data_IF_003816505728
#
_entry.id   IF_003816505728
#
_cell.length_a   1.000
_cell.length_b   1.000
_cell.length_c   1.000
_cell.angle_alpha   90.00
_cell.angle_beta   90.00
_cell.angle_gamma   90.00
#
_symmetry.space_group_name_H-M   'P 1'
#
loop_
_entity.id
_entity.type
_entity.pdbx_description
1 polymer ?
2 water ?
#
# COMPACT_ATOMS: atom_id res chain seq x y z
N UNK A 4 8.62 -3.88 19.96
CA UNK A 4 7.88 -2.62 19.90
C UNK A 4 6.95 -2.59 18.70
N UNK A 5 6.61 -3.77 18.18
CA UNK A 5 5.75 -3.89 17.01
C UNK A 5 4.30 -3.62 17.39
N UNK A 6 3.79 -2.46 16.98
CA UNK A 6 2.43 -2.04 17.29
C UNK A 6 1.54 -2.25 16.08
N UNK A 7 0.30 -2.67 16.30
CA UNK A 7 -0.64 -2.95 15.22
C UNK A 7 -1.47 -1.70 14.96
N UNK A 8 -1.47 -1.26 13.70
CA UNK A 8 -2.35 -0.20 13.21
C UNK A 8 -3.19 -0.77 12.07
N UNK A 9 -4.15 0.02 11.59
CA UNK A 9 -5.06 -0.39 10.54
C UNK A 9 -4.75 0.27 9.20
N UNK A 10 -5.65 0.04 8.25
CA UNK A 10 -5.52 0.68 6.93
C UNK A 10 -5.54 2.19 7.04
N UNK A 11 -6.32 2.73 7.97
CA UNK A 11 -6.42 4.17 8.18
C UNK A 11 -6.29 4.48 9.65
N UNK A 12 -5.58 5.56 9.96
CA UNK A 12 -5.43 6.02 11.33
C UNK A 12 -5.52 7.54 11.34
N UNK A 13 -5.63 8.10 12.54
CA UNK A 13 -5.53 9.53 12.72
C UNK A 13 -4.12 9.88 13.18
N UNK A 14 -3.50 10.84 12.50
CA UNK A 14 -2.17 11.31 12.84
C UNK A 14 -2.19 12.80 13.12
N UNK A 15 -1.23 13.24 13.94
CA UNK A 15 -1.05 14.63 14.28
C UNK A 15 0.39 15.06 14.01
N UNK A 16 0.54 16.23 13.41
CA UNK A 16 1.86 16.86 13.28
C UNK A 16 2.18 17.53 14.59
N UNK A 17 3.20 17.03 15.29
CA UNK A 17 3.55 17.54 16.63
C UNK A 17 3.62 19.06 16.65
N UNK A 18 2.96 19.64 17.64
CA UNK A 18 2.84 21.07 17.76
C UNK A 18 1.56 21.61 17.17
N UNK A 19 1.02 20.93 16.15
CA UNK A 19 -0.19 21.34 15.46
C UNK A 19 -1.37 20.53 15.98
N UNK A 20 -2.45 21.22 16.35
CA UNK A 20 -3.66 20.58 16.87
C UNK A 20 -4.66 20.39 15.74
N UNK A 21 -4.29 19.49 14.82
CA UNK A 21 -5.09 19.18 13.65
C UNK A 21 -5.15 17.67 13.46
N UNK A 22 -6.34 17.15 13.20
CA UNK A 22 -6.52 15.74 12.92
C UNK A 22 -6.27 15.50 11.44
N UNK A 23 -5.35 14.59 11.14
CA UNK A 23 -5.07 14.23 9.76
C UNK A 23 -5.46 12.78 9.56
N UNK A 24 -6.17 12.49 8.48
CA UNK A 24 -6.48 11.12 8.12
C UNK A 24 -5.31 10.53 7.36
N UNK A 25 -4.78 9.41 7.85
CA UNK A 25 -3.61 8.78 7.26
C UNK A 25 -4.03 7.44 6.70
N UNK A 26 -3.63 7.18 5.46
CA UNK A 26 -3.79 5.88 4.82
C UNK A 26 -2.45 5.16 4.92
N UNK A 27 -2.46 3.99 5.57
CA UNK A 27 -1.24 3.23 5.77
C UNK A 27 -1.05 2.33 4.56
N UNK A 28 -0.07 2.66 3.74
CA UNK A 28 0.12 2.10 2.40
C UNK A 28 1.46 1.38 2.35
N UNK A 29 1.43 0.06 2.51
CA UNK A 29 2.65 -0.74 2.43
C UNK A 29 3.16 -0.90 1.00
N UNK A 30 2.35 -0.54 -0.01
CA UNK A 30 2.80 -0.60 -1.39
C UNK A 30 3.64 0.57 -1.84
N UNK A 31 3.67 1.66 -1.08
CA UNK A 31 4.48 2.81 -1.39
C UNK A 31 5.65 2.88 -0.40
N UNK A 32 6.83 3.26 -0.91
CA UNK A 32 8.00 3.36 -0.06
C UNK A 32 8.01 4.68 0.72
N UNK A 33 7.76 5.78 0.02
CA UNK A 33 7.86 7.10 0.62
C UNK A 33 6.50 7.58 1.14
N UNK A 34 6.56 8.48 2.12
CA UNK A 34 5.36 9.07 2.71
C UNK A 34 5.03 10.40 2.03
N UNK A 35 3.73 10.73 2.02
CA UNK A 35 3.25 11.94 1.38
C UNK A 35 2.30 12.70 2.29
N UNK A 36 2.39 14.03 2.23
CA UNK A 36 1.53 14.91 3.01
C UNK A 36 0.88 15.90 2.05
N UNK A 37 -0.44 15.95 2.05
CA UNK A 37 -1.16 16.88 1.19
C UNK A 37 -1.05 18.28 1.75
N UNK A 38 -0.51 19.21 0.96
CA UNK A 38 -0.24 20.56 1.42
C UNK A 38 -0.87 21.55 0.46
N UNK A 39 -1.02 22.78 0.95
CA UNK A 39 -1.56 23.87 0.15
C UNK A 39 -0.68 25.09 0.34
N UNK A 40 -0.59 25.90 -0.73
CA UNK A 40 0.16 27.16 -0.72
C UNK A 40 1.60 26.94 -0.25
N UNK A 41 2.28 26.03 -0.94
CA UNK A 41 3.65 25.70 -0.63
C UNK A 41 4.56 26.81 -1.15
N UNK A 42 5.32 27.42 -0.24
CA UNK A 42 6.26 28.48 -0.59
C UNK A 42 7.64 28.08 -0.12
N UNK A 43 8.55 27.87 -1.05
CA UNK A 43 9.94 27.58 -0.73
C UNK A 43 10.69 28.89 -0.52
N UNK A 44 11.58 28.91 0.47
CA UNK A 44 12.37 30.10 0.73
C UNK A 44 13.73 29.68 1.29
N UNK A 45 14.54 30.68 1.64
CA UNK A 45 15.87 30.45 2.19
C UNK A 45 15.97 31.09 3.57
N UNK A 46 16.50 30.33 4.52
CA UNK A 46 16.76 30.82 5.86
C UNK A 46 18.18 30.47 6.23
N UNK A 47 18.99 31.48 6.52
CA UNK A 47 20.40 31.29 6.87
C UNK A 47 21.12 30.45 5.82
N UNK A 48 20.74 30.64 4.55
CA UNK A 48 21.34 29.95 3.44
C UNK A 48 20.80 28.55 3.16
N UNK A 49 20.04 27.96 4.08
CA UNK A 49 19.50 26.62 3.86
C UNK A 49 18.08 26.73 3.36
N UNK A 50 17.72 25.82 2.45
CA UNK A 50 16.38 25.78 1.90
C UNK A 50 15.36 25.40 2.96
N UNK A 51 14.32 26.22 3.09
CA UNK A 51 13.20 26.00 4.00
C UNK A 51 11.92 26.03 3.18
N UNK A 52 10.83 25.57 3.78
CA UNK A 52 9.53 25.58 3.14
C UNK A 52 8.48 25.98 4.17
N UNK A 53 7.50 26.75 3.72
CA UNK A 53 6.37 27.18 4.54
C UNK A 53 5.10 26.79 3.81
N UNK A 54 4.19 26.13 4.53
CA UNK A 54 3.01 25.56 3.90
C UNK A 54 1.94 25.34 4.97
N UNK A 55 0.74 25.05 4.51
CA UNK A 55 -0.37 24.67 5.37
C UNK A 55 -0.83 23.26 5.01
N UNK A 56 -1.41 22.57 5.99
CA UNK A 56 -2.08 21.32 5.69
C UNK A 56 -3.25 21.57 4.74
N UNK A 57 -3.53 20.57 3.89
CA UNK A 57 -4.63 20.71 2.95
C UNK A 57 -5.97 20.92 3.65
N UNK A 58 -6.11 20.43 4.88
CA UNK A 58 -7.35 20.63 5.61
C UNK A 58 -7.44 22.05 6.17
N UNK A 59 -6.31 22.69 6.43
CA UNK A 59 -6.27 24.03 7.02
C UNK A 59 -6.51 25.06 5.91
N UNK A 60 -7.78 25.20 5.52
CA UNK A 60 -8.12 26.17 4.49
C UNK A 60 -8.02 27.60 5.00
N UNK A 61 -8.29 27.82 6.28
CA UNK A 61 -8.25 29.15 6.87
C UNK A 61 -6.84 29.64 7.17
N UNK A 62 -5.81 28.83 6.91
CA UNK A 62 -4.42 29.21 7.18
C UNK A 62 -4.23 29.52 8.66
N UNK A 63 -4.74 28.64 9.51
CA UNK A 63 -4.67 28.86 10.95
C UNK A 63 -3.38 28.34 11.57
N UNK A 64 -2.78 27.32 10.99
CA UNK A 64 -1.57 26.69 11.54
C UNK A 64 -0.49 26.66 10.47
N UNK A 65 0.20 27.80 10.26
CA UNK A 65 1.34 27.80 9.32
C UNK A 65 2.45 26.88 9.79
N UNK A 66 3.04 26.16 8.83
CA UNK A 66 4.08 25.18 9.10
C UNK A 66 5.34 25.62 8.38
N UNK A 67 6.41 25.86 9.13
CA UNK A 67 7.70 26.20 8.57
C UNK A 67 8.68 25.10 8.96
N UNK A 68 9.25 24.45 7.96
CA UNK A 68 10.17 23.36 8.22
C UNK A 68 11.36 23.49 7.27
N UNK A 69 12.56 23.18 7.73
CA UNK A 69 13.70 23.16 6.80
C UNK A 69 13.52 22.06 5.76
N UNK A 70 13.92 22.37 4.53
CA UNK A 70 13.84 21.37 3.46
C UNK A 70 14.95 20.33 3.65
N UNK A 71 14.58 19.06 3.63
CA UNK A 71 15.59 18.02 3.70
C UNK A 71 16.21 17.79 2.33
N UNK A 72 15.37 17.63 1.31
CA UNK A 72 15.83 17.43 -0.06
C UNK A 72 14.66 17.72 -1.00
N UNK A 73 14.84 17.40 -2.28
CA UNK A 73 13.79 17.54 -3.29
C UNK A 73 13.70 16.22 -4.04
N UNK A 74 12.53 15.60 -4.02
CA UNK A 74 12.35 14.29 -4.63
C UNK A 74 12.29 14.42 -6.15
N UNK A 75 12.14 13.28 -6.82
CA UNK A 75 12.06 13.25 -8.27
C UNK A 75 10.61 13.23 -8.75
N UNK A 93 11.49 17.48 -7.92
CA UNK A 93 10.11 17.91 -8.16
C UNK A 93 9.42 18.32 -6.86
N UNK A 94 9.11 17.33 -6.02
CA UNK A 94 8.38 17.65 -4.80
C UNK A 94 9.35 18.00 -3.66
N UNK A 95 8.99 18.97 -2.83
CA UNK A 95 9.80 19.24 -1.64
C UNK A 95 9.65 18.11 -0.62
N UNK A 96 10.76 17.79 0.05
CA UNK A 96 10.81 16.73 1.05
C UNK A 96 11.19 17.36 2.38
N UNK A 97 10.48 16.98 3.45
CA UNK A 97 10.78 17.47 4.78
C UNK A 97 10.72 16.33 5.78
N UNK A 98 11.21 16.59 6.99
CA UNK A 98 11.11 15.67 8.11
C UNK A 98 10.15 16.26 9.14
N UNK A 99 9.13 15.50 9.49
CA UNK A 99 8.09 15.94 10.42
C UNK A 99 7.97 14.93 11.56
N UNK A 100 7.84 15.42 12.78
CA UNK A 100 7.52 14.56 13.90
C UNK A 100 6.03 14.27 13.86
N UNK A 101 5.66 13.06 13.44
CA UNK A 101 4.27 12.64 13.29
C UNK A 101 3.91 11.74 14.46
N UNK A 102 2.72 11.95 15.01
CA UNK A 102 2.22 11.22 16.15
C UNK A 102 1.02 10.38 15.72
N UNK A 103 1.07 9.09 16.01
CA UNK A 103 0.01 8.15 15.68
C UNK A 103 -0.21 7.27 16.90
N UNK A 104 -1.43 7.27 17.42
CA UNK A 104 -1.67 6.65 18.71
C UNK A 104 -0.83 7.34 19.77
N UNK A 105 0.08 6.57 20.39
CA UNK A 105 1.01 7.13 21.35
C UNK A 105 2.45 7.11 20.85
N UNK A 106 2.65 6.90 19.54
CA UNK A 106 3.99 6.78 18.97
C UNK A 106 4.32 8.05 18.20
N UNK A 107 5.42 8.69 18.59
CA UNK A 107 5.95 9.86 17.90
C UNK A 107 7.20 9.46 17.13
N UNK A 108 7.21 9.73 15.83
CA UNK A 108 8.33 9.35 14.98
C UNK A 108 8.70 10.48 14.04
N UNK A 109 10.00 10.66 13.83
CA UNK A 109 10.46 11.56 12.78
C UNK A 109 10.33 10.86 11.43
N UNK A 110 9.50 11.41 10.56
CA UNK A 110 9.10 10.77 9.31
C UNK A 110 9.45 11.72 8.17
N UNK A 111 10.02 11.16 7.10
CA UNK A 111 10.28 11.92 5.90
C UNK A 111 9.04 11.89 5.01
N UNK A 112 8.58 13.07 4.59
CA UNK A 112 7.34 13.21 3.84
C UNK A 112 7.56 14.15 2.66
N UNK A 113 6.99 13.78 1.52
CA UNK A 113 6.94 14.64 0.34
C UNK A 113 5.68 15.51 0.42
N UNK A 114 5.84 16.81 0.18
CA UNK A 114 4.72 17.74 0.21
C UNK A 114 4.07 17.75 -1.17
N UNK A 115 2.85 17.25 -1.25
CA UNK A 115 2.13 17.16 -2.52
C UNK A 115 0.87 18.03 -2.50
N UNK A 116 0.53 18.56 -3.67
CA UNK A 116 -0.66 19.38 -3.92
C UNK A 116 -1.85 18.52 -4.31
N UNK A 117 -1.99 17.33 -3.75
CA UNK A 117 -3.13 16.49 -4.10
C UNK A 117 -4.45 17.15 -3.72
N UNK A 118 -5.52 16.64 -4.30
CA UNK A 118 -6.85 17.09 -3.93
C UNK A 118 -7.11 16.81 -2.46
N UNK A 119 -7.78 17.76 -1.79
CA UNK A 119 -8.20 17.54 -0.41
C UNK A 119 -9.14 16.35 -0.28
N UNK A 120 -9.66 15.85 -1.40
CA UNK A 120 -10.48 14.64 -1.39
C UNK A 120 -9.68 13.43 -0.89
N UNK A 121 -8.56 13.13 -1.54
CA UNK A 121 -7.72 12.00 -1.17
C UNK A 121 -7.21 12.12 0.27
N UNK A 122 -6.44 11.14 0.73
CA UNK A 122 -6.02 11.15 2.14
C UNK A 122 -4.89 12.14 2.35
N UNK A 123 -5.01 13.05 3.31
CA UNK A 123 -4.00 14.10 3.50
C UNK A 123 -2.61 13.55 3.81
N UNK A 124 -2.53 12.45 4.55
CA UNK A 124 -1.26 11.82 4.90
C UNK A 124 -1.26 10.39 4.36
N UNK A 125 -0.31 10.09 3.49
CA UNK A 125 -0.09 8.74 3.01
C UNK A 125 1.20 8.23 3.64
N UNK A 126 1.11 7.18 4.44
CA UNK A 126 2.25 6.66 5.19
C UNK A 126 2.78 5.42 4.47
N UNK A 127 3.96 5.54 3.89
CA UNK A 127 4.55 4.47 3.12
C UNK A 127 5.29 3.47 3.99
N UNK A 128 5.95 2.52 3.31
CA UNK A 128 6.55 1.41 4.02
C UNK A 128 7.72 1.85 4.90
N UNK A 129 8.51 2.82 4.43
CA UNK A 129 9.63 3.30 5.24
C UNK A 129 9.16 3.95 6.53
N UNK A 130 8.11 4.78 6.46
CA UNK A 130 7.58 5.40 7.66
C UNK A 130 6.95 4.37 8.58
N UNK A 131 6.24 3.39 8.01
CA UNK A 131 5.66 2.32 8.83
C UNK A 131 6.75 1.53 9.53
N UNK A 132 7.90 1.35 8.87
CA UNK A 132 9.05 0.71 9.51
C UNK A 132 9.58 1.58 10.64
N UNK A 133 9.66 2.90 10.43
CA UNK A 133 10.06 3.79 11.50
C UNK A 133 9.10 3.73 12.68
N UNK A 134 7.82 3.48 12.40
CA UNK A 134 6.81 3.38 13.45
C UNK A 134 6.77 2.02 14.13
N UNK A 135 7.59 1.07 13.69
CA UNK A 135 7.53 -0.31 14.19
C UNK A 135 6.12 -0.85 14.05
N UNK A 136 5.55 -0.66 12.86
CA UNK A 136 4.14 -0.90 12.63
C UNK A 136 3.89 -2.23 11.95
N UNK A 137 2.76 -2.84 12.31
CA UNK A 137 2.16 -3.94 11.58
C UNK A 137 0.80 -3.46 11.09
N UNK A 138 0.55 -3.60 9.80
CA UNK A 138 -0.68 -3.11 9.19
C UNK A 138 -1.69 -4.24 9.10
N UNK A 139 -2.80 -4.09 9.84
CA UNK A 139 -3.94 -5.00 9.76
C UNK A 139 -4.95 -4.42 8.79
N UNK A 140 -5.14 -5.01 7.61
CA UNK A 140 -6.13 -4.47 6.67
C UNK A 140 -7.57 -4.62 7.15
N UNK A 141 -7.83 -5.43 8.17
CA UNK A 141 -9.18 -5.56 8.69
C UNK A 141 -9.54 -4.48 9.72
N UNK A 142 -8.59 -3.64 10.10
CA UNK A 142 -8.80 -2.61 11.11
C UNK A 142 -8.76 -1.22 10.51
N UNK A 143 -9.45 -0.29 11.18
CA UNK A 143 -9.48 1.12 10.81
C UNK A 143 -9.49 1.96 12.07
N UNK A 144 -8.57 2.92 12.15
CA UNK A 144 -8.46 3.84 13.28
C UNK A 144 -8.35 3.07 14.59
N UNK A 145 -7.49 2.05 14.59
CA UNK A 145 -7.28 1.24 15.78
C UNK A 145 -6.45 1.97 16.83
N UNK A 146 -5.62 2.92 16.43
CA UNK A 146 -4.77 3.62 17.39
C UNK A 146 -5.49 4.75 18.12
N UNK A 147 -6.74 5.03 17.76
CA UNK A 147 -7.47 6.12 18.39
C UNK A 147 -6.89 7.48 18.02
N UNK A 148 -7.22 8.46 18.87
CA UNK A 148 -6.74 9.82 18.64
C UNK A 148 -5.26 9.93 18.98
N UNK A 149 -4.53 10.80 18.30
CA UNK A 149 -3.11 11.00 18.65
C UNK A 149 -2.97 11.56 20.06
N UNK A 150 -2.11 10.93 20.84
CA UNK A 150 -1.91 11.32 22.24
C UNK A 150 -0.46 11.14 22.63
N UNK A 151 0.45 11.79 21.90
CA UNK A 151 1.86 11.73 22.23
C UNK A 151 2.26 12.91 23.12
N UNK B 4 -7.39 -17.06 13.04
CA UNK B 4 -5.94 -16.89 13.03
C UNK B 4 -5.54 -15.50 12.54
N UNK B 5 -4.26 -15.17 12.68
CA UNK B 5 -3.74 -13.87 12.26
C UNK B 5 -2.23 -14.04 12.05
N UNK B 6 -1.81 -14.11 10.78
CA UNK B 6 -0.44 -14.41 10.40
C UNK B 6 0.29 -13.16 9.92
N UNK B 7 1.57 -13.05 10.27
CA UNK B 7 2.39 -11.92 9.86
C UNK B 7 3.11 -12.26 8.57
N UNK B 8 2.94 -11.41 7.56
CA UNK B 8 3.67 -11.52 6.30
C UNK B 8 4.45 -10.23 6.07
N UNK B 9 5.27 -10.21 5.02
CA UNK B 9 6.10 -9.07 4.71
C UNK B 9 5.60 -8.29 3.50
N UNK B 10 6.41 -7.31 3.09
CA UNK B 10 6.07 -6.51 1.92
C UNK B 10 5.96 -7.38 0.68
N UNK B 11 6.79 -8.40 0.58
CA UNK B 11 6.79 -9.33 -0.54
C UNK B 11 6.83 -10.75 0.01
N UNK B 12 6.10 -11.64 -0.65
CA UNK B 12 6.09 -13.04 -0.26
C UNK B 12 6.09 -13.91 -1.51
N UNK B 13 6.26 -15.21 -1.31
CA UNK B 13 6.04 -16.17 -2.37
C UNK B 13 4.62 -16.70 -2.25
N UNK B 14 3.89 -16.66 -3.36
CA UNK B 14 2.53 -17.18 -3.42
C UNK B 14 2.50 -18.23 -4.52
N UNK B 15 1.56 -19.17 -4.38
CA UNK B 15 1.36 -20.21 -5.38
C UNK B 15 -0.08 -20.12 -5.85
N UNK B 16 -0.26 -20.13 -7.17
CA UNK B 16 -1.60 -20.22 -7.72
C UNK B 16 -1.96 -21.70 -7.74
N UNK B 17 -2.72 -22.12 -6.72
CA UNK B 17 -3.08 -23.52 -6.57
C UNK B 17 -3.78 -24.05 -7.80
N UNK B 18 -3.41 -25.26 -8.22
CA UNK B 18 -3.94 -25.90 -9.40
C UNK B 18 -3.08 -25.73 -10.63
N UNK B 19 -2.39 -24.60 -10.75
CA UNK B 19 -1.49 -24.36 -11.88
C UNK B 19 -0.06 -24.65 -11.50
N UNK B 20 0.22 -24.92 -10.24
CA UNK B 20 1.55 -25.22 -9.72
C UNK B 20 2.58 -24.23 -10.25
N UNK B 21 2.38 -22.96 -9.88
CA UNK B 21 3.29 -21.90 -10.30
C UNK B 21 3.54 -20.99 -9.11
N UNK B 22 4.81 -20.75 -8.81
CA UNK B 22 5.22 -19.85 -7.74
C UNK B 22 5.46 -18.46 -8.33
N UNK B 23 4.74 -17.47 -7.79
CA UNK B 23 4.87 -16.09 -8.20
C UNK B 23 5.28 -15.25 -7.00
N UNK B 24 6.11 -14.24 -7.24
CA UNK B 24 6.45 -13.28 -6.21
C UNK B 24 5.32 -12.27 -6.09
N UNK B 25 4.81 -12.09 -4.87
CA UNK B 25 3.67 -11.24 -4.60
C UNK B 25 4.09 -10.04 -3.77
N UNK B 26 3.60 -8.87 -4.17
CA UNK B 26 3.76 -7.64 -3.41
C UNK B 26 2.49 -7.41 -2.59
N UNK B 27 2.64 -7.31 -1.27
CA UNK B 27 1.52 -7.10 -0.36
C UNK B 27 1.31 -5.60 -0.21
N UNK B 28 0.22 -5.09 -0.79
CA UNK B 28 -0.02 -3.67 -0.95
C UNK B 28 -1.32 -3.29 -0.23
N UNK B 29 -1.19 -2.73 0.98
CA UNK B 29 -2.37 -2.32 1.73
C UNK B 29 -3.02 -1.07 1.17
N UNK B 30 -2.33 -0.32 0.31
CA UNK B 30 -2.90 0.86 -0.31
C UNK B 30 -3.85 0.59 -1.46
N UNK B 31 -3.87 -0.63 -1.96
CA UNK B 31 -4.79 -1.04 -3.01
C UNK B 31 -5.84 -1.97 -2.41
N UNK B 32 -7.09 -1.81 -2.83
CA UNK B 32 -8.16 -2.65 -2.29
C UNK B 32 -8.18 -4.00 -3.00
N UNK B 33 -8.14 -3.99 -4.32
CA UNK B 33 -8.28 -5.20 -5.12
C UNK B 33 -6.90 -5.76 -5.47
N UNK B 34 -6.89 -7.07 -5.75
CA UNK B 34 -5.68 -7.77 -6.13
C UNK B 34 -5.55 -7.81 -7.66
N UNK B 35 -4.30 -7.85 -8.12
CA UNK B 35 -4.00 -7.84 -9.56
C UNK B 35 -2.99 -8.92 -9.91
N UNK B 36 -3.19 -9.52 -11.09
CA UNK B 36 -2.29 -10.53 -11.62
C UNK B 36 -1.90 -10.12 -13.03
N UNK B 37 -0.60 -10.06 -13.29
CA UNK B 37 -0.11 -9.72 -14.61
C UNK B 37 -0.30 -10.91 -15.55
N UNK B 38 -1.01 -10.70 -16.65
CA UNK B 38 -1.36 -11.76 -17.57
C UNK B 38 -0.99 -11.38 -18.99
N UNK B 39 -0.95 -12.40 -19.86
CA UNK B 39 -0.68 -12.23 -21.28
C UNK B 39 -1.71 -13.05 -22.07
N UNK B 40 -2.03 -12.56 -23.27
CA UNK B 40 -2.92 -13.25 -24.21
C UNK B 40 -4.27 -13.57 -23.56
N UNK B 41 -4.90 -12.54 -23.04
CA UNK B 41 -6.21 -12.67 -22.39
C UNK B 41 -7.27 -12.82 -23.46
N UNK B 42 -8.00 -13.94 -23.43
CA UNK B 42 -9.09 -14.21 -24.37
C UNK B 42 -10.35 -14.51 -23.59
N UNK B 43 -11.36 -13.64 -23.76
CA UNK B 43 -12.67 -13.87 -23.17
C UNK B 43 -13.51 -14.75 -24.09
N UNK B 44 -14.25 -15.69 -23.52
CA UNK B 44 -15.13 -16.55 -24.31
C UNK B 44 -16.34 -16.94 -23.48
N UNK B 45 -17.20 -17.76 -24.07
CA UNK B 45 -18.41 -18.25 -23.40
C UNK B 45 -18.36 -19.76 -23.32
N UNK B 46 -18.69 -20.31 -22.16
CA UNK B 46 -18.78 -21.75 -21.95
C UNK B 46 -20.12 -22.06 -21.31
N UNK B 47 -20.98 -22.77 -22.03
CA UNK B 47 -22.33 -23.10 -21.57
C UNK B 47 -23.08 -21.85 -21.08
N UNK B 48 -22.88 -20.73 -21.78
CA UNK B 48 -23.53 -19.49 -21.42
C UNK B 48 -22.82 -18.66 -20.37
N UNK B 49 -21.79 -19.19 -19.72
CA UNK B 49 -21.08 -18.46 -18.68
C UNK B 49 -19.86 -17.77 -19.28
N UNK B 50 -19.63 -16.53 -18.84
CA UNK B 50 -18.44 -15.80 -19.27
C UNK B 50 -17.19 -16.43 -18.65
N UNK B 51 -16.23 -16.76 -19.50
CA UNK B 51 -14.96 -17.35 -19.07
C UNK B 51 -13.82 -16.54 -19.65
N UNK B 52 -12.62 -16.78 -19.12
CA UNK B 52 -11.41 -16.12 -19.58
C UNK B 52 -10.29 -17.15 -19.61
N UNK B 53 -9.41 -17.01 -20.60
CA UNK B 53 -8.23 -17.84 -20.79
C UNK B 53 -7.02 -16.93 -20.89
N UNK B 54 -5.98 -17.24 -20.13
CA UNK B 54 -4.82 -16.36 -20.07
C UNK B 54 -3.62 -17.15 -19.60
N UNK B 55 -2.44 -16.55 -19.75
CA UNK B 55 -1.20 -17.05 -19.18
C UNK B 55 -0.65 -16.01 -18.22
N UNK B 56 0.13 -16.47 -17.25
CA UNK B 56 0.88 -15.55 -16.43
C UNK B 56 1.88 -14.79 -17.29
N UNK B 57 2.16 -13.54 -16.92
CA UNK B 57 3.12 -12.76 -17.68
C UNK B 57 4.50 -13.43 -17.70
N UNK B 58 4.82 -14.18 -16.64
CA UNK B 58 6.10 -14.89 -16.57
C UNK B 58 6.11 -16.13 -17.45
N UNK B 59 4.96 -16.72 -17.75
CA UNK B 59 4.87 -17.94 -18.54
C UNK B 59 5.08 -17.58 -20.01
N UNK B 60 6.35 -17.38 -20.35
CA UNK B 60 6.71 -17.04 -21.73
C UNK B 60 6.53 -18.23 -22.67
N UNK B 61 6.78 -19.44 -22.18
CA UNK B 61 6.66 -20.63 -23.01
C UNK B 61 5.22 -21.07 -23.21
N UNK B 62 4.26 -20.38 -22.57
CA UNK B 62 2.84 -20.73 -22.67
C UNK B 62 2.62 -22.17 -22.22
N UNK B 63 3.24 -22.54 -21.10
CA UNK B 63 3.17 -23.90 -20.59
C UNK B 63 1.97 -24.14 -19.67
N UNK B 64 1.48 -23.10 -18.99
CA UNK B 64 0.37 -23.26 -18.04
C UNK B 64 -0.78 -22.33 -18.43
N UNK B 65 -1.53 -22.70 -19.46
CA UNK B 65 -2.74 -21.93 -19.77
C UNK B 65 -3.75 -22.06 -18.64
N UNK B 66 -4.38 -20.95 -18.30
CA UNK B 66 -5.32 -20.88 -17.17
C UNK B 66 -6.68 -20.47 -17.73
N UNK B 67 -7.68 -21.32 -17.51
CA UNK B 67 -9.05 -21.06 -17.91
C UNK B 67 -9.93 -20.99 -16.67
N UNK B 68 -10.58 -19.83 -16.46
CA UNK B 68 -11.41 -19.60 -15.29
C UNK B 68 -12.71 -18.91 -15.65
N UNK B 69 -13.81 -19.24 -14.99
CA UNK B 69 -15.04 -18.46 -15.14
C UNK B 69 -14.85 -17.07 -14.58
N UNK B 70 -15.51 -16.11 -15.22
CA UNK B 70 -15.46 -14.72 -14.75
C UNK B 70 -16.24 -14.59 -13.44
N UNK B 71 -15.61 -13.97 -12.45
CA UNK B 71 -16.27 -13.69 -11.18
C UNK B 71 -17.15 -12.45 -11.28
N UNK B 92 -9.36 1.40 -17.52
CA UNK B 92 -9.18 0.58 -16.32
C UNK B 92 -10.43 -0.26 -16.04
N UNK B 93 -10.57 -1.39 -16.74
CA UNK B 93 -11.69 -2.30 -16.54
C UNK B 93 -11.30 -3.73 -16.92
N UNK B 94 -10.65 -4.44 -15.99
CA UNK B 94 -10.06 -5.77 -16.08
C UNK B 94 -11.07 -6.85 -15.68
N UNK B 95 -11.02 -8.01 -16.32
CA UNK B 95 -11.85 -9.13 -15.89
C UNK B 95 -11.36 -9.67 -14.55
N UNK B 96 -12.30 -10.10 -13.72
CA UNK B 96 -12.01 -10.57 -12.37
C UNK B 96 -12.35 -12.05 -12.26
N UNK B 97 -11.47 -12.81 -11.62
CA UNK B 97 -11.66 -14.23 -11.40
C UNK B 97 -11.31 -14.56 -9.96
N UNK B 98 -11.67 -15.78 -9.56
CA UNK B 98 -11.35 -16.30 -8.23
C UNK B 98 -10.28 -17.37 -8.36
N UNK B 99 -9.19 -17.20 -7.62
CA UNK B 99 -8.06 -18.11 -7.65
C UNK B 99 -7.75 -18.57 -6.23
N UNK B 100 -7.48 -19.86 -6.08
CA UNK B 100 -6.99 -20.37 -4.80
C UNK B 100 -5.50 -20.05 -4.71
N UNK B 101 -5.15 -19.07 -3.88
CA UNK B 101 -3.76 -18.64 -3.70
C UNK B 101 -3.25 -19.14 -2.36
N UNK B 102 -2.02 -19.66 -2.36
CA UNK B 102 -1.38 -20.19 -1.17
C UNK B 102 -0.20 -19.32 -0.80
N UNK B 103 -0.16 -18.90 0.45
CA UNK B 103 0.92 -18.05 0.96
C UNK B 103 1.33 -18.61 2.32
N UNK B 104 2.60 -18.98 2.43
CA UNK B 104 3.02 -19.71 3.61
C UNK B 104 2.25 -21.02 3.70
N UNK B 105 1.48 -21.18 4.76
CA UNK B 105 0.61 -22.34 4.93
C UNK B 105 -0.86 -21.97 4.84
N UNK B 106 -1.19 -20.78 4.35
CA UNK B 106 -2.57 -20.31 4.29
C UNK B 106 -3.06 -20.36 2.86
N UNK B 107 -4.15 -21.09 2.63
CA UNK B 107 -4.79 -21.18 1.34
C UNK B 107 -6.07 -20.35 1.39
N UNK B 108 -6.22 -19.42 0.45
CA UNK B 108 -7.40 -18.57 0.43
C UNK B 108 -7.90 -18.40 -0.99
N UNK B 109 -9.22 -18.41 -1.16
CA UNK B 109 -9.84 -18.03 -2.42
C UNK B 109 -9.83 -16.51 -2.53
N UNK B 110 -9.15 -15.98 -3.55
CA UNK B 110 -8.89 -14.56 -3.69
C UNK B 110 -9.45 -14.08 -5.02
N UNK B 111 -10.09 -12.91 -4.99
CA UNK B 111 -10.55 -12.27 -6.21
C UNK B 111 -9.41 -11.46 -6.81
N UNK B 112 -9.16 -11.67 -8.09
CA UNK B 112 -8.00 -11.11 -8.78
C UNK B 112 -8.44 -10.50 -10.10
N UNK B 113 -7.95 -9.31 -10.39
CA UNK B 113 -8.11 -8.66 -11.69
C UNK B 113 -6.96 -9.06 -12.60
N UNK B 114 -7.29 -9.48 -13.82
CA UNK B 114 -6.29 -9.85 -14.81
C UNK B 114 -5.89 -8.58 -15.58
N UNK B 115 -4.62 -8.19 -15.49
CA UNK B 115 -4.16 -6.99 -16.18
C UNK B 115 -3.20 -7.39 -17.30
N UNK B 116 -3.29 -6.69 -18.42
CA UNK B 116 -2.43 -6.98 -19.57
C UNK B 116 -1.14 -6.18 -19.52
N UNK B 117 -0.97 -5.34 -18.51
CA UNK B 117 0.30 -4.64 -18.34
C UNK B 117 1.38 -5.63 -17.92
N UNK B 118 2.63 -5.22 -18.09
CA UNK B 118 3.75 -6.01 -17.62
C UNK B 118 4.80 -5.17 -16.89
N UNK B 119 4.73 -3.84 -16.95
CA UNK B 119 5.62 -3.01 -16.15
C UNK B 119 5.45 -3.24 -14.66
N UNK B 120 4.35 -3.88 -14.25
CA UNK B 120 4.18 -4.27 -12.87
C UNK B 120 5.27 -5.29 -12.53
N UNK B 121 6.24 -4.86 -11.72
CA UNK B 121 7.37 -5.74 -11.39
C UNK B 121 6.89 -7.04 -10.78
N UNK B 122 6.03 -6.96 -9.78
CA UNK B 122 5.60 -8.17 -9.10
C UNK B 122 4.43 -8.80 -9.83
N UNK B 123 4.52 -10.09 -10.18
CA UNK B 123 3.44 -10.73 -10.96
C UNK B 123 2.10 -10.72 -10.27
N UNK B 124 2.08 -10.81 -8.96
CA UNK B 124 0.85 -10.82 -8.17
C UNK B 124 0.87 -9.63 -7.21
N UNK B 125 -0.15 -8.78 -7.30
CA UNK B 125 -0.34 -7.68 -6.37
C UNK B 125 -1.50 -8.04 -5.44
N UNK B 126 -1.21 -8.14 -4.15
CA UNK B 126 -2.20 -8.55 -3.15
C UNK B 126 -2.67 -7.30 -2.41
N UNK B 127 -3.93 -6.92 -2.65
CA UNK B 127 -4.49 -5.72 -2.06
C UNK B 127 -5.01 -5.94 -0.66
N UNK B 128 -5.66 -4.91 -0.14
CA UNK B 128 -6.12 -4.94 1.25
C UNK B 128 -7.23 -5.97 1.46
N UNK B 129 -8.13 -6.11 0.48
CA UNK B 129 -9.22 -7.07 0.65
C UNK B 129 -8.72 -8.50 0.68
N UNK B 130 -7.80 -8.85 -0.22
CA UNK B 130 -7.21 -10.19 -0.19
C UNK B 130 -6.45 -10.41 1.11
N UNK B 131 -5.70 -9.40 1.55
CA UNK B 131 -4.97 -9.50 2.82
C UNK B 131 -5.92 -9.70 3.99
N UNK B 132 -7.11 -9.11 3.94
CA UNK B 132 -8.11 -9.41 4.97
C UNK B 132 -8.55 -10.86 4.87
N UNK B 133 -8.75 -11.35 3.64
CA UNK B 133 -9.10 -12.77 3.48
C UNK B 133 -7.99 -13.67 4.00
N UNK B 134 -6.74 -13.23 3.92
CA UNK B 134 -5.62 -14.03 4.40
C UNK B 134 -5.39 -13.92 5.90
N UNK B 135 -6.17 -13.09 6.61
CA UNK B 135 -5.96 -12.83 8.03
C UNK B 135 -4.52 -12.36 8.28
N UNK B 136 -4.09 -11.42 7.45
CA UNK B 136 -2.68 -11.03 7.39
C UNK B 136 -2.43 -9.74 8.17
N UNK B 137 -1.25 -9.67 8.77
CA UNK B 137 -0.66 -8.44 9.28
C UNK B 137 0.60 -8.19 8.48
N UNK B 138 0.72 -7.02 7.88
CA UNK B 138 1.85 -6.72 7.01
C UNK B 138 2.93 -6.01 7.82
N UNK B 139 4.08 -6.66 7.95
CA UNK B 139 5.25 -6.05 8.56
C UNK B 139 6.10 -5.47 7.45
N UNK B 140 6.19 -4.13 7.32
CA UNK B 140 6.98 -3.54 6.24
C UNK B 140 8.48 -3.77 6.40
N UNK B 141 8.95 -4.18 7.57
CA UNK B 141 10.37 -4.43 7.76
C UNK B 141 10.77 -5.84 7.35
N UNK B 142 9.81 -6.68 6.97
CA UNK B 142 10.06 -8.06 6.59
C UNK B 142 9.79 -8.29 5.10
N UNK B 143 10.47 -9.29 4.55
CA UNK B 143 10.30 -9.69 3.16
C UNK B 143 10.43 -11.20 3.09
N UNK B 144 9.44 -11.86 2.48
CA UNK B 144 9.41 -13.32 2.34
C UNK B 144 9.53 -14.00 3.70
N UNK B 145 8.74 -13.52 4.66
CA UNK B 145 8.75 -14.08 6.00
C UNK B 145 8.05 -15.43 6.07
N UNK B 146 7.13 -15.71 5.15
CA UNK B 146 6.40 -16.97 5.16
C UNK B 146 7.16 -18.10 4.48
N UNK B 147 8.31 -17.83 3.89
CA UNK B 147 9.01 -18.89 3.20
C UNK B 147 8.25 -19.32 1.95
N UNK B 148 8.58 -20.52 1.48
CA UNK B 148 7.93 -21.04 0.28
C UNK B 148 6.50 -21.47 0.58
N UNK B 149 5.61 -21.39 -0.40
CA UNK B 149 4.23 -21.85 -0.19
C UNK B 149 4.19 -23.33 0.12
N UNK B 150 3.47 -23.70 1.17
CA UNK B 150 3.38 -25.08 1.62
C UNK B 150 1.99 -25.36 2.18
N UNK B 151 0.97 -25.15 1.35
CA UNK B 151 -0.40 -25.44 1.77
C UNK B 151 -0.80 -26.85 1.37
#
# INVERSE_FOLDING_TARGET
AAGEKTVYGLNEYAALDGINLEVAAKLDTGAKTASLSARDIKRFKRNGESWVRFYLAIDAAHSHPIERPLARVSKIKRRAGDYDPEEGKKYTARPVIELDICMGSAMRSIEVNLTDRSAFQYPLLIGSEALKRFDALVDPSLKYAAGKPACAIAAHTAE
AAGEKTVYGLNEYAALDGINLEVAAKLDTGAKTASLSARDIKRFKRNGESWVRFYLAIDAAHSHPIERPLARVSKIKRRAGDYDPEEGKKYTARPVIELDICMGSAMRSIEVNLTDRSAFQYPLLIGSEALKRFDALVDPSLKYAAGKPACAIAAHTAE
#
